data_IF_423600796080
#
_entry.id   IF_423600796080
#
_cell.length_a   1.000
_cell.length_b   1.000
_cell.length_c   1.000
_cell.angle_alpha   90.00
_cell.angle_beta   90.00
_cell.angle_gamma   90.00
#
_symmetry.space_group_name_H-M   'P 1'
#
loop_
_entity.id
_entity.type
_entity.pdbx_description
1 polymer ?
#
# COMPACT_ATOMS: atom_id res chain seq x y z
N UNK A 1 29.40 -26.81 20.80
CA UNK A 1 29.34 -25.68 21.69
C UNK A 1 30.64 -24.86 22.35
N UNK A 2 31.46 -24.92 23.21
CA UNK A 2 31.84 -24.25 23.34
C UNK A 2 32.90 -22.96 22.77
N UNK A 3 33.69 -23.94 21.91
CA UNK A 3 34.53 -23.13 20.71
C UNK A 3 33.95 -22.61 19.52
N UNK A 4 32.69 -22.81 19.56
CA UNK A 4 31.82 -21.93 18.76
C UNK A 4 31.04 -20.61 19.27
N UNK A 5 30.76 -20.84 20.76
CA UNK A 5 30.74 -19.91 21.64
C UNK A 5 31.88 -18.49 21.55
N UNK A 6 32.69 -19.00 22.37
CA UNK A 6 34.02 -18.57 22.08
C UNK A 6 34.63 -17.55 21.02
N UNK A 7 34.46 -18.26 19.52
CA UNK A 7 34.30 -17.58 18.07
C UNK A 7 33.34 -16.67 18.25
N UNK A 8 31.85 -17.02 18.24
CA UNK A 8 30.73 -15.93 18.05
C UNK A 8 31.06 -14.57 19.16
N UNK A 9 31.37 -14.13 20.47
CA UNK A 9 31.98 -13.36 21.27
C UNK A 9 33.25 -13.04 21.10
N UNK A 10 34.15 -13.69 20.35
CA UNK A 10 35.27 -12.66 19.93
C UNK A 10 35.14 -11.93 19.02
N UNK A 11 34.53 -11.94 18.30
CA UNK A 11 34.04 -11.29 16.96
C UNK A 11 32.81 -10.33 17.29
N UNK A 12 31.97 -10.45 18.08
CA UNK A 12 31.00 -9.49 18.58
C UNK A 12 29.69 -9.59 17.98
N UNK A 13 29.29 -11.28 17.33
CA UNK A 13 28.21 -11.57 16.84
C UNK A 13 27.28 -11.85 17.67
N UNK A 14 25.66 -12.01 17.29
CA UNK A 14 24.72 -12.31 18.10
C UNK A 14 24.69 -13.65 17.68
N UNK A 15 23.55 -14.56 18.25
CA UNK A 15 23.55 -15.78 18.29
C UNK A 15 22.74 -15.99 16.89
N UNK A 16 22.29 -14.84 16.33
CA UNK A 16 21.17 -14.59 15.31
C UNK A 16 21.90 -13.80 13.94
N UNK A 17 23.42 -13.66 14.01
CA UNK A 17 24.26 -13.18 13.10
C UNK A 17 24.43 -14.29 12.11
N UNK A 18 23.97 -13.87 10.69
CA UNK A 18 23.75 -14.99 9.72
C UNK A 18 25.14 -15.53 9.26
N UNK A 19 26.56 -14.54 9.46
CA UNK A 19 27.65 -15.34 9.29
C UNK A 19 28.16 -16.25 10.32
N UNK A 20 27.95 -15.86 10.97
CA UNK A 20 27.93 -17.22 12.57
C UNK A 20 27.30 -17.99 12.00
N UNK A 21 25.56 -18.18 11.84
CA UNK A 21 24.99 -19.12 11.58
C UNK A 21 25.27 -20.17 10.09
N UNK A 22 25.93 -19.35 9.46
CA UNK A 22 25.74 -19.86 8.00
C UNK A 22 27.51 -20.91 7.87
N UNK A 23 28.52 -20.08 8.36
CA UNK A 23 29.98 -20.13 8.40
C UNK A 23 30.01 -21.86 9.20
N UNK A 24 29.60 -21.31 11.10
CA UNK A 24 29.87 -21.57 11.71
C UNK A 24 28.80 -23.06 12.38
N UNK A 25 28.01 -22.45 12.49
CA UNK A 25 26.55 -23.18 12.65
C UNK A 25 25.91 -24.41 11.67
N UNK A 26 26.36 -24.31 9.94
CA UNK A 26 26.19 -25.02 9.25
C UNK A 26 24.95 -24.68 9.04
N UNK A 27 24.16 -23.80 9.51
CA UNK A 27 22.93 -23.60 9.05
C UNK A 27 22.46 -22.76 7.59
N UNK A 28 21.67 -23.24 6.77
CA UNK A 28 21.21 -22.19 5.79
C UNK A 28 20.41 -20.31 6.78
N UNK A 29 21.18 -19.54 6.67
CA UNK A 29 20.50 -18.92 7.07
C UNK A 29 20.97 -17.49 5.72
N UNK A 30 19.98 -16.92 5.35
CA UNK A 30 19.73 -16.12 4.07
C UNK A 30 20.53 -14.73 4.71
N UNK A 31 21.01 -13.86 4.41
CA UNK A 31 21.28 -12.76 4.30
C UNK A 31 20.46 -11.70 4.39
N UNK A 32 19.79 -10.75 5.08
CA UNK A 32 18.90 -9.79 4.49
C UNK A 32 19.21 -8.75 3.58
N UNK A 33 20.47 -8.27 3.54
CA UNK A 33 21.15 -7.80 2.22
C UNK A 33 21.13 -8.43 1.16
N UNK A 34 20.64 -9.66 0.95
CA UNK A 34 20.76 -9.83 -0.23
C UNK A 34 19.35 -9.96 -0.73
N UNK A 35 18.32 -9.61 0.36
CA UNK A 35 17.15 -9.56 -0.49
C UNK A 35 16.49 -8.95 -0.82
N UNK A 36 15.34 -8.29 -1.58
CA UNK A 36 14.97 -7.32 -2.23
C UNK A 36 14.03 -6.38 -1.23
N UNK A 37 13.55 -7.29 -0.79
CA UNK A 37 12.16 -7.16 0.10
C UNK A 37 12.33 -7.74 1.72
N UNK A 38 12.56 -6.41 2.55
CA UNK A 38 13.11 -6.85 3.89
C UNK A 38 12.08 -6.58 5.28
N UNK A 39 10.82 -7.49 4.99
CA UNK A 39 9.87 -7.38 6.07
C UNK A 39 9.91 -8.04 7.67
N UNK A 40 9.29 -7.63 8.17
CA UNK A 40 9.62 -8.28 9.62
C UNK A 40 8.27 -8.63 10.49
N UNK A 41 7.99 -8.99 11.68
CA UNK A 41 7.48 -9.53 12.50
C UNK A 41 6.06 -8.50 12.64
N UNK A 42 6.34 -7.20 13.03
CA UNK A 42 5.45 -6.60 12.94
C UNK A 42 5.30 -5.45 11.63
N UNK A 43 5.56 -6.09 10.64
CA UNK A 43 4.89 -6.01 9.58
C UNK A 43 3.30 -6.75 9.04
N UNK A 44 3.57 -7.96 9.71
CA UNK A 44 2.58 -9.12 9.79
C UNK A 44 1.06 -8.88 10.63
N UNK A 45 -0.18 -8.49 9.86
CA UNK A 45 -1.45 -8.65 10.97
C UNK A 45 -2.52 -9.58 10.72
N UNK A 46 -3.63 -10.14 11.51
CA UNK A 46 -4.76 -10.74 11.00
C UNK A 46 -5.40 -10.58 10.23
N UNK A 47 -5.73 -9.02 9.75
CA UNK A 47 -6.60 -8.40 9.55
C UNK A 47 -6.81 -6.49 9.06
N UNK A 48 -7.86 -6.25 8.41
CA UNK A 48 -7.60 -4.76 8.90
C UNK A 48 -8.55 -4.42 10.16
N UNK A 49 -8.05 -2.90 10.19
CA UNK A 49 -8.99 -2.58 11.65
C UNK A 49 -10.43 -2.43 11.55
N UNK A 50 -10.99 -2.53 12.17
CA UNK A 50 -12.25 -2.23 12.18
C UNK A 50 -12.84 -0.56 12.31
N UNK A 51 -13.24 0.39 11.81
CA UNK A 51 -14.42 1.32 11.85
C UNK A 51 -13.37 2.49 11.15
N UNK A 52 -12.54 2.05 9.88
CA UNK A 52 -12.15 2.52 9.27
C UNK A 52 -12.86 2.76 7.94
N UNK A 53 -12.83 3.52 7.00
CA UNK A 53 -13.42 3.66 5.76
C UNK A 53 -11.85 3.55 4.75
N UNK A 54 -11.75 2.61 4.26
CA UNK A 54 -10.54 1.82 3.54
C UNK A 54 -11.29 2.30 1.93
N UNK A 55 -9.90 2.99 1.45
CA UNK A 55 -9.40 3.16 -0.47
C UNK A 55 -8.74 1.70 -0.87
N UNK A 56 -9.46 1.17 -1.54
CA UNK A 56 -8.64 0.15 -2.26
C UNK A 56 -7.72 0.46 -4.36
N UNK A 57 -6.41 -0.15 -3.89
CA UNK A 57 -6.03 -0.24 -5.19
C UNK A 57 -5.81 -1.99 -5.62
N UNK A 58 -6.08 -2.08 -7.23
CA UNK A 58 -5.32 -3.17 -7.29
C UNK A 58 -3.95 -3.12 -8.19
N UNK A 59 -3.05 -3.96 -8.01
CA UNK A 59 -2.20 -3.67 -8.91
C UNK A 59 -1.51 -5.14 -9.10
N UNK A 60 -1.67 -4.71 -10.63
CA UNK A 60 -1.57 -6.07 -11.78
C UNK A 60 -0.35 -6.11 -12.49
N UNK A 61 0.49 -7.59 -12.36
CA UNK A 61 1.46 -7.53 -13.22
C UNK A 61 1.13 -8.70 -14.33
N UNK A 62 0.75 -8.65 -15.95
CA UNK A 62 0.75 -8.72 -16.83
C UNK A 62 1.47 -9.97 -17.29
N UNK A 63 1.75 -10.91 -17.00
CA UNK A 63 2.85 -12.24 -17.61
C UNK A 63 1.89 -13.07 -18.10
N UNK A 64 2.01 -13.05 -19.65
CA UNK A 64 1.20 -14.43 -20.36
C UNK A 64 2.03 -15.19 -20.78
N UNK A 65 3.50 -15.62 -20.54
CA UNK A 65 4.00 -17.28 -20.40
C UNK A 65 4.58 -17.24 -19.18
N UNK A 66 4.27 -16.62 -17.88
CA UNK A 66 4.60 -16.74 -16.65
C UNK A 66 3.64 -16.49 -16.05
N UNK A 67 3.86 -16.13 -14.58
CA UNK A 67 2.64 -15.45 -14.12
C UNK A 67 1.53 -14.09 -14.41
N UNK A 68 0.18 -14.15 -14.23
CA UNK A 68 -0.45 -12.78 -13.62
C UNK A 68 -0.46 -12.50 -12.42
N UNK A 69 -0.10 -11.62 -11.87
CA UNK A 69 -0.16 -11.62 -10.18
C UNK A 69 -1.32 -10.51 -9.87
N UNK A 70 -1.99 -10.37 -9.20
CA UNK A 70 -3.21 -9.43 -8.78
C UNK A 70 -2.86 -9.15 -7.27
N UNK A 71 -3.12 -8.14 -6.86
CA UNK A 71 -2.36 -7.74 -5.80
C UNK A 71 -3.18 -6.43 -5.53
N UNK A 72 -4.17 -6.57 -3.82
CA UNK A 72 -5.01 -5.51 -3.40
C UNK A 72 -4.67 -4.94 -2.53
N UNK A 73 -4.54 -3.81 -2.13
CA UNK A 73 -3.96 -3.00 -1.32
C UNK A 73 -4.86 -1.95 -0.64
N UNK A 74 -5.32 -1.72 0.42
CA UNK A 74 -5.85 -1.17 1.30
C UNK A 74 -5.35 -0.26 1.98
N UNK A 75 -5.73 1.29 2.04
CA UNK A 75 -5.54 2.52 2.73
C UNK A 75 -6.31 3.14 2.83
N UNK A 76 -6.02 4.12 4.30
CA UNK A 76 -6.85 4.93 4.68
C UNK A 76 -6.35 5.87 5.43
N UNK A 77 -7.34 8.01 5.21
CA UNK A 77 -7.00 8.62 6.01
C UNK A 77 -6.45 8.79 7.11
N UNK A 78 -7.21 8.38 7.78
CA UNK A 78 -7.11 8.44 9.54
C UNK A 78 -5.99 6.88 10.13
N UNK A 79 -5.15 6.01 9.39
CA UNK A 79 -4.14 5.22 9.51
C UNK A 79 -3.03 5.59 8.29
N UNK A 80 -1.77 5.82 9.17
CA UNK A 80 -0.88 6.01 8.71
C UNK A 80 -0.07 4.80 7.52
N UNK A 81 -0.63 4.08 7.72
CA UNK A 81 -0.79 2.30 7.22
C UNK A 81 -1.10 1.80 6.20
N UNK A 82 -0.53 1.12 4.86
CA UNK A 82 -1.02 0.48 3.77
C UNK A 82 -1.00 -1.05 4.14
N UNK A 83 -2.50 -1.43 3.91
CA UNK A 83 -2.36 -2.95 3.67
C UNK A 83 -2.61 -4.05 2.74
N UNK A 84 -1.70 -4.62 2.59
CA UNK A 84 -1.30 -5.62 1.33
C UNK A 84 -2.66 -7.17 1.71
N UNK A 85 -3.97 -7.04 1.44
CA UNK A 85 -5.10 -7.60 2.07
C UNK A 85 -5.34 -8.68 1.03
N UNK A 86 -4.96 -8.78 -0.09
CA UNK A 86 -5.06 -10.08 -0.93
C UNK A 86 -3.73 -10.16 -2.19
N UNK A 87 -3.58 -11.09 -1.91
CA UNK A 87 -2.78 -11.22 -3.32
C UNK A 87 -3.07 -12.41 -4.15
N UNK A 88 -2.80 -12.98 -5.49
CA UNK A 88 -3.00 -14.02 -6.07
C UNK A 88 -2.17 -14.09 -7.24
N UNK A 89 -2.04 -15.08 -7.59
CA UNK A 89 -1.25 -15.26 -9.22
C UNK A 89 -1.46 -16.43 -10.16
N UNK A 90 -1.58 -16.68 -10.82
CA UNK A 90 -2.38 -17.47 -11.90
C UNK A 90 -1.45 -17.46 -13.41
N UNK A 91 -0.86 -18.88 -13.48
CA UNK A 91 -0.04 -18.75 -14.91
C UNK A 91 -0.90 -18.77 -16.53
N UNK A 92 -0.55 -18.08 -17.11
CA UNK A 92 -1.43 -18.72 -18.53
C UNK A 92 -2.87 -18.27 -18.81
N UNK A 93 -2.97 -17.44 -17.71
CA UNK A 93 -4.34 -16.37 -18.25
C UNK A 93 -4.46 -15.74 -19.48
N UNK A 94 -5.36 -15.95 -20.35
CA UNK A 94 -6.08 -15.13 -21.40
C UNK A 94 -6.54 -13.51 -20.99
N UNK A 95 -6.22 -12.80 -22.29
CA UNK A 95 -7.05 -11.45 -21.68
C UNK A 95 -8.45 -11.41 -21.03
N UNK A 96 -9.33 -12.74 -21.50
CA UNK A 96 -10.55 -12.80 -20.82
C UNK A 96 -10.77 -13.23 -19.59
N UNK A 97 -9.91 -14.15 -18.98
CA UNK A 97 -9.26 -14.20 -17.75
C UNK A 97 -8.91 -13.59 -16.93
N UNK A 98 -8.30 -12.73 -17.28
CA UNK A 98 -7.32 -11.65 -16.53
C UNK A 98 -8.70 -10.53 -16.35
N UNK A 99 -9.78 -10.27 -16.99
CA UNK A 99 -10.47 -9.50 -17.33
C UNK A 99 -11.77 -9.91 -15.86
N UNK A 100 -12.02 -11.36 -16.02
CA UNK A 100 -13.23 -12.17 -15.29
C UNK A 100 -12.26 -11.79 -13.58
N UNK A 101 -11.27 -12.14 -13.64
CA UNK A 101 -10.60 -11.78 -12.01
C UNK A 101 -10.75 -10.51 -11.79
N UNK A 102 -10.58 -9.65 -12.49
CA UNK A 102 -10.48 -8.33 -12.36
C UNK A 102 -12.03 -7.93 -12.07
N UNK A 103 -12.75 -8.67 -12.57
CA UNK A 103 -13.97 -8.11 -12.09
C UNK A 103 -14.75 -8.87 -10.82
N UNK A 104 -14.42 -9.97 -10.88
CA UNK A 104 -14.68 -10.41 -9.46
C UNK A 104 -14.14 -9.81 -7.76
N UNK A 105 -12.94 -9.58 -8.32
CA UNK A 105 -12.34 -8.96 -7.46
C UNK A 105 -13.02 -7.77 -6.93
N UNK A 106 -13.36 -6.85 -8.13
CA UNK A 106 -14.09 -5.32 -8.28
C UNK A 106 -15.28 -5.34 -7.55
N UNK A 107 -15.71 -6.81 -7.73
CA UNK A 107 -17.25 -6.89 -7.36
C UNK A 107 -16.99 -7.13 -5.27
N UNK A 108 -15.58 -7.31 -4.71
CA UNK A 108 -15.57 -7.61 -3.37
C UNK A 108 -14.46 -6.21 -3.09
N UNK A 109 -14.28 -5.37 -3.47
CA UNK A 109 -13.40 -4.27 -3.12
C UNK A 109 -13.52 -3.04 -4.40
N UNK A 110 -13.69 -2.19 -3.39
CA UNK A 110 -14.63 -0.86 -4.45
C UNK A 110 -13.32 -0.22 -5.30
N UNK A 111 -12.92 -0.54 -5.84
CA UNK A 111 -11.05 0.34 -6.05
C UNK A 111 -11.14 1.82 -6.94
N UNK A 112 -10.73 2.10 -6.22
CA UNK A 112 -10.29 3.81 -6.87
C UNK A 112 -9.63 3.72 -7.69
N UNK A 113 -8.32 2.59 -7.67
CA UNK A 113 -7.58 2.08 -8.90
C UNK A 113 -6.85 1.05 -9.14
N UNK A 114 -7.12 1.00 -10.37
CA UNK A 114 -6.71 -0.46 -10.94
C UNK A 114 -5.20 -0.06 -11.94
N UNK A 115 -4.10 -0.41 -11.23
CA UNK A 115 -2.96 -0.03 -11.88
C UNK A 115 -2.00 -1.54 -12.63
N UNK A 116 -1.62 -1.43 -13.90
CA UNK A 116 -1.31 -2.49 -14.63
C UNK A 116 0.39 -2.60 -15.30
N UNK A 117 1.25 -3.35 -15.33
CA UNK A 117 2.23 -3.75 -15.93
C UNK A 117 1.74 -4.19 -17.52
N UNK A 118 1.73 -3.02 -18.33
CA UNK A 118 1.15 -3.16 -19.86
C UNK A 118 2.34 -3.45 -20.55
N UNK A 119 3.33 -4.15 -19.81
CA UNK A 119 4.74 -4.60 -20.66
C UNK A 119 4.91 -4.19 -21.83
N UNK A 120 5.72 -5.77 -22.59
CA UNK A 120 5.68 -5.54 -24.16
C UNK A 120 4.26 -5.54 -24.99
N UNK A 121 3.50 -5.43 -24.58
CA UNK A 121 1.65 -5.34 -24.75
C UNK A 121 1.23 -3.98 -25.19
N UNK A 122 2.30 -3.17 -24.28
CA UNK A 122 1.57 -1.53 -24.78
C UNK A 122 0.22 -0.86 -24.14
N UNK A 123 -0.08 0.81 -24.82
CA UNK A 123 -1.10 0.73 -24.85
C UNK A 123 -2.44 -0.25 -25.17
N UNK A 124 -2.44 -0.78 -26.14
CA UNK A 124 -3.15 -1.37 -26.65
C UNK A 124 -4.07 -2.58 -26.04
N UNK A 125 -3.63 -2.59 -25.16
CA UNK A 125 -3.96 -4.18 -24.03
C UNK A 125 -4.50 -3.09 -22.85
N UNK A 126 -4.36 -1.80 -22.66
CA UNK A 126 -5.19 -1.46 -21.86
C UNK A 126 -6.56 -1.08 -22.05
N UNK A 127 -6.09 -0.36 -23.99
CA UNK A 127 -7.27 0.12 -24.69
C UNK A 127 -8.45 -0.45 -24.66
N UNK A 128 -8.21 -2.00 -24.98
CA UNK A 128 -8.57 -3.31 -25.46
C UNK A 128 -9.92 -3.38 -23.85
N UNK A 129 -8.76 -3.44 -22.69
CA UNK A 129 -9.59 -4.09 -21.59
C UNK A 129 -10.94 -2.87 -20.97
N UNK A 130 -10.25 -1.59 -21.43
CA UNK A 130 -11.46 -0.32 -21.30
C UNK A 130 -12.63 -0.25 -22.16
N UNK A 131 -12.42 -0.84 -23.42
CA UNK A 131 -13.67 -0.78 -24.68
C UNK A 131 -14.26 -1.90 -24.44
N UNK A 132 -13.60 -3.73 -23.97
CA UNK A 132 -14.14 -4.63 -24.26
C UNK A 132 -14.71 -5.01 -23.18
N UNK A 133 -14.27 -4.88 -21.63
CA UNK A 133 -14.68 -5.40 -20.89
C UNK A 133 -14.99 -4.42 -19.80
N UNK A 134 -14.96 -2.86 -20.10
CA UNK A 134 -15.41 -1.72 -19.03
C UNK A 134 -14.41 -1.63 -18.13
N UNK A 135 -13.46 -2.11 -18.03
CA UNK A 135 -12.18 -1.85 -16.94
C UNK A 135 -11.59 -0.54 -17.41
N UNK A 136 -11.24 0.06 -15.66
CA UNK A 136 -10.58 1.14 -16.15
C UNK A 136 -9.26 1.03 -15.56
N UNK A 137 -8.25 0.58 -16.37
CA UNK A 137 -7.19 0.43 -15.57
C UNK A 137 -6.11 1.33 -16.29
N UNK A 138 -4.70 1.24 -15.54
CA UNK A 138 -4.19 2.43 -15.80
C UNK A 138 -2.80 1.90 -16.38
N UNK A 139 -2.13 2.40 -16.68
CA UNK A 139 -0.61 1.80 -17.41
C UNK A 139 0.37 2.30 -15.90
N UNK A 140 0.99 1.37 -15.23
CA UNK A 140 1.65 1.18 -14.16
C UNK A 140 3.14 2.03 -14.45
N UNK A 141 3.25 2.91 -13.15
CA UNK A 141 4.81 3.66 -13.46
C UNK A 141 5.62 2.76 -13.56
N UNK A 142 7.00 2.85 -14.44
CA UNK A 142 7.86 1.49 -14.26
C UNK A 142 9.34 2.85 -13.72
N UNK A 143 9.49 3.94 -13.91
CA UNK A 143 10.56 4.75 -14.12
C UNK A 143 11.03 4.44 -12.58
N UNK A 144 12.46 4.23 -12.37
CA UNK A 144 13.15 4.60 -11.06
C UNK A 144 12.96 3.52 -10.18
N UNK A 145 12.22 2.32 -10.79
CA UNK A 145 11.83 0.74 -10.02
C UNK A 145 13.28 1.05 -8.49
N UNK A 146 13.95 0.82 -8.55
CA UNK A 146 15.02 0.86 -7.78
C UNK A 146 15.03 1.66 -6.17
N UNK A 147 14.95 3.16 -7.06
CA UNK A 147 14.60 4.14 -5.77
C UNK A 147 12.82 3.62 -5.01
N UNK A 148 12.08 3.03 -5.56
CA UNK A 148 10.79 2.84 -5.29
C UNK A 148 10.84 1.28 -4.70
N UNK A 149 11.52 1.09 -4.96
CA UNK A 149 11.65 -0.50 -3.90
C UNK A 149 12.38 -0.16 -2.35
N UNK A 150 13.70 0.99 -2.83
CA UNK A 150 14.01 0.99 -1.34
C UNK A 150 13.41 2.01 -0.67
N UNK A 151 12.37 3.01 -0.90
CA UNK A 151 11.32 3.86 -0.17
C UNK A 151 9.99 2.50 0.58
N UNK A 152 9.82 1.74 -0.53
CA UNK A 152 8.42 0.41 -0.27
C UNK A 152 9.40 -0.20 1.39
N UNK A 153 11.29 -0.28 1.20
CA UNK A 153 11.58 -1.10 2.17
C UNK A 153 11.88 -0.21 3.23
N UNK A 154 12.18 1.43 2.94
CA UNK A 154 11.59 2.31 4.49
C UNK A 154 10.55 2.41 5.20
N UNK A 155 9.40 2.19 4.36
CA UNK A 155 7.82 1.76 4.59
C UNK A 155 7.78 0.42 5.25
N UNK A 156 8.49 -0.55 5.07
CA UNK A 156 8.42 -1.75 5.41
C UNK A 156 8.73 -1.65 7.02
N UNK A 157 10.68 -1.22 7.27
CA UNK A 157 10.95 -1.02 8.45
C UNK A 157 10.51 0.28 9.61
N UNK A 158 9.81 0.85 8.97
CA UNK A 158 8.80 1.68 10.26
C UNK A 158 7.56 1.19 10.25
N UNK A 159 7.06 -0.38 9.53
CA UNK A 159 6.11 -0.90 10.18
C UNK A 159 4.46 -0.05 9.52
N UNK A 160 4.83 1.04 8.35
CA UNK A 160 3.84 1.58 7.71
C UNK A 160 3.23 0.91 6.93
N UNK A 161 3.61 -0.35 6.18
CA UNK A 161 3.46 -1.33 5.25
C UNK A 161 2.67 -2.34 6.38
N UNK A 162 1.39 -3.04 6.33
CA UNK A 162 1.17 -3.98 6.60
C UNK A 162 1.06 -5.47 6.04
N UNK A 163 0.84 -6.43 6.13
CA UNK A 163 0.58 -7.58 5.13
C UNK A 163 -0.16 -8.56 5.91
N UNK A 164 -0.97 -9.23 5.22
CA UNK A 164 -1.88 -10.52 5.83
C UNK A 164 -1.01 -11.52 6.28
N UNK A 165 -1.14 -12.06 7.07
CA UNK A 165 -0.49 -13.64 7.69
C UNK A 165 -1.11 -14.44 7.04
N UNK A 166 0.21 -15.53 6.22
CA UNK A 166 0.02 -16.39 5.19
C UNK A 166 -0.51 -15.78 3.85
N UNK A 167 0.04 -14.75 3.60
CA UNK A 167 0.05 -14.14 2.19
C UNK A 167 1.12 -14.65 1.27
N UNK A 168 0.64 -15.25 -0.26
CA UNK A 168 1.57 -15.76 -0.97
C UNK A 168 2.99 -14.76 -1.26
N UNK A 169 2.36 -13.54 -1.55
CA UNK A 169 3.87 -12.52 -1.53
C UNK A 169 4.91 -12.57 0.00
N UNK A 170 4.67 -13.09 0.96
CA UNK A 170 5.74 -13.28 2.08
C UNK A 170 6.69 -14.14 1.36
N UNK A 171 6.11 -15.79 0.69
CA UNK A 171 7.34 -16.49 0.01
C UNK A 171 7.78 -16.03 -0.76
N UNK A 172 7.06 -14.96 -1.66
CA UNK A 172 7.87 -14.48 -2.95
C UNK A 172 9.17 -13.61 -2.03
N UNK A 173 8.72 -13.02 -1.11
CA UNK A 173 10.04 -11.63 -0.67
C UNK A 173 10.93 -12.34 0.68
N UNK A 174 10.62 -13.70 0.69
CA UNK A 174 11.34 -14.35 1.09
C UNK A 174 12.61 -15.09 0.52
N UNK A 175 12.44 -15.01 -0.92
CA UNK A 175 13.11 -15.82 -1.57
C UNK A 175 13.68 -14.71 -2.97
N UNK A 176 13.14 -13.90 -3.10
CA UNK A 176 13.52 -12.85 -4.37
C UNK A 176 15.10 -11.82 -3.64
N UNK A 177 16.10 -12.10 -4.45
CA UNK A 177 16.90 -11.52 -4.08
C UNK A 177 17.56 -10.35 -5.07
N UNK A 178 18.72 -10.09 -4.79
CA UNK A 178 19.17 -8.85 -5.57
C UNK A 178 20.26 -10.02 -6.63
N UNK A 179 20.34 -9.29 -7.36
CA UNK A 179 21.82 -10.00 -8.80
C UNK A 179 22.66 -9.83 -7.87
N UNK A 180 24.09 -10.07 -8.54
CA UNK A 180 25.69 -10.34 -7.89
C UNK A 180 26.20 -8.95 -7.15
N UNK A 181 25.10 -7.71 -8.85
CA UNK A 181 26.08 -6.40 -8.78
C UNK A 181 24.96 -5.56 -7.53
N UNK A 182 24.17 -6.12 -7.51
CA UNK A 182 22.79 -5.19 -6.56
C UNK A 182 21.95 -4.25 -7.26
N UNK A 183 21.66 -4.49 -8.60
CA UNK A 183 21.75 -3.51 -9.70
C UNK A 183 20.17 -3.85 -10.17
N UNK A 184 19.48 -4.89 -9.80
CA UNK A 184 18.33 -5.75 -10.69
C UNK A 184 18.20 -6.84 -9.43
N UNK A 185 16.92 -7.14 -9.50
CA UNK A 185 16.02 -8.73 -8.86
C UNK A 185 16.99 -9.41 -9.73
N UNK A 186 17.24 -10.83 -9.24
CA UNK A 186 17.97 -11.78 -9.91
C UNK A 186 17.02 -12.38 -10.41
N UNK A 187 16.75 -12.46 -11.89
CA UNK A 187 15.76 -13.51 -12.79
C UNK A 187 15.58 -14.87 -12.80
N UNK A 188 16.17 -15.39 -11.51
CA UNK A 188 16.28 -16.98 -10.66
C UNK A 188 15.29 -16.77 -10.12
N UNK A 189 14.69 -15.79 -9.76
CA UNK A 189 13.04 -15.83 -8.37
C UNK A 189 12.03 -15.22 -9.12
N UNK A 190 10.52 -15.65 -8.78
CA UNK A 190 9.56 -14.70 -9.02
C UNK A 190 9.59 -13.29 -8.20
N UNK A 191 9.13 -12.69 -8.74
CA UNK A 191 8.90 -10.95 -8.85
C UNK A 191 7.53 -10.83 -9.18
N UNK A 192 6.79 -11.70 -9.16
CA UNK A 192 5.52 -11.27 -9.74
C UNK A 192 4.57 -10.35 -9.12
N UNK A 193 4.44 -10.63 -7.77
CA UNK A 193 3.26 -10.34 -6.57
C UNK A 193 3.92 -9.33 -6.09
N UNK A 194 5.44 -9.25 -6.36
CA UNK A 194 6.37 -8.07 -5.72
C UNK A 194 6.28 -6.63 -6.93
N UNK A 195 5.58 -7.07 -8.06
CA UNK A 195 5.63 -6.09 -8.52
C UNK A 195 4.76 -5.68 -8.64
N UNK A 196 3.28 -5.93 -8.89
CA UNK A 196 1.95 -5.89 -8.38
C UNK A 196 1.67 -4.84 -7.19
N UNK A 197 2.38 -5.69 -6.19
CA UNK A 197 2.32 -4.98 -4.86
C UNK A 197 2.70 -3.73 -5.34
N UNK A 198 4.03 -3.16 -5.59
CA UNK A 198 4.91 -2.20 -5.93
C UNK A 198 4.28 -0.83 -6.47
N UNK A 199 3.41 -1.27 -7.65
CA UNK A 199 2.82 -0.97 -8.85
C UNK A 199 1.29 -0.04 -7.88
N UNK A 200 0.71 -1.05 -7.09
CA UNK A 200 -0.43 -0.50 -6.24
C UNK A 200 -0.01 0.59 -5.01
N UNK A 201 0.97 0.08 -4.43
CA UNK A 201 1.87 1.24 -3.58
C UNK A 201 1.70 2.36 -4.07
N UNK A 202 2.34 2.45 -4.95
CA UNK A 202 2.77 4.22 -5.68
C UNK A 202 1.79 5.21 -5.73
N UNK A 203 0.32 4.15 -5.78
CA UNK A 203 -0.83 4.63 -6.44
C UNK A 203 -1.53 5.01 -5.00
N UNK A 204 -1.23 4.31 -3.97
CA UNK A 204 -1.63 4.72 -2.43
C UNK A 204 -1.47 6.32 -1.97
N UNK A 205 -1.95 6.68 -1.23
CA UNK A 205 -1.20 7.65 -0.76
C UNK A 205 -1.99 8.42 0.95
N UNK A 206 -1.20 6.93 1.44
CA UNK A 206 -0.72 6.79 2.87
C UNK A 206 -0.34 7.99 3.39
N UNK A 207 0.35 8.60 2.63
CA UNK A 207 2.04 9.56 3.02
C UNK A 207 0.94 10.91 3.58
N UNK A 208 -0.47 11.39 3.15
CA UNK A 208 -1.12 12.08 3.50
C UNK A 208 -1.99 12.73 4.58
N UNK A 209 -1.27 11.00 5.61
CA UNK A 209 -1.82 10.66 7.10
C UNK A 209 -1.38 11.84 7.40
N UNK A 210 -2.10 12.71 8.07
CA UNK A 210 -1.70 13.78 9.28
C UNK A 210 -2.62 13.27 10.73
N UNK A 211 -1.67 12.92 11.58
CA UNK A 211 -1.83 12.59 13.13
C UNK A 211 -2.74 12.99 13.39
N UNK A 212 -4.34 12.65 13.89
CA UNK A 212 -4.99 13.54 14.66
C UNK A 212 -4.39 14.71 15.60
N UNK A 213 -4.50 15.96 16.09
CA UNK A 213 -3.95 16.87 16.93
C UNK A 213 -4.57 16.31 18.26
N UNK A 214 -3.92 15.72 19.30
CA UNK A 214 -4.60 15.37 20.53
C UNK A 214 -5.46 16.72 21.05
N UNK A 215 -6.39 16.33 21.46
CA UNK A 215 -7.58 17.41 21.60
C UNK A 215 -6.50 18.02 23.12
N UNK A 216 -7.08 19.07 23.44
CA UNK A 216 -6.39 19.82 24.82
C UNK A 216 -6.79 19.37 25.80
N UNK A 217 -5.99 19.06 26.83
CA UNK A 217 -6.46 18.38 28.05
C UNK A 217 -7.66 19.47 28.45
N UNK A 218 -8.72 18.85 29.23
CA UNK A 218 -9.88 19.95 29.78
C UNK A 218 -8.93 20.36 30.82
N UNK A 219 -8.97 21.80 30.75
CA UNK A 219 -8.67 22.79 31.88
C UNK A 219 -7.55 23.35 31.64
N UNK A 220 -7.15 23.22 30.42
CA UNK A 220 -6.03 23.52 30.49
C UNK A 220 -6.18 24.98 29.47
N UNK A 221 -5.12 25.82 29.21
CA UNK A 221 -5.37 27.55 28.32
C UNK A 221 -5.79 26.88 26.84
N UNK A 222 -5.40 26.06 26.30
CA UNK A 222 -5.57 25.32 25.19
C UNK A 222 -6.69 24.78 24.87
N UNK A 223 -6.94 24.24 25.97
CA UNK A 223 -8.51 23.84 26.01
C UNK A 223 -9.62 24.88 25.64
N UNK A 224 -9.59 26.19 26.19
CA UNK A 224 -10.50 26.80 26.90
C UNK A 224 -10.01 27.86 25.14
N UNK A 225 -9.07 28.03 24.77
CA UNK A 225 -8.90 28.78 23.30
C UNK A 225 -9.15 28.18 22.08
N UNK A 226 -9.69 26.26 22.35
CA UNK A 226 -10.44 25.46 21.08
C UNK A 226 -11.77 26.06 21.30
N UNK A 227 -12.14 25.87 22.48
CA UNK A 227 -13.67 26.19 22.99
C UNK A 227 -13.93 27.30 22.14
N UNK A 228 -13.53 28.00 22.47
CA UNK A 228 -13.94 29.88 22.02
C UNK A 228 -13.68 29.78 20.51
N UNK A 229 -12.89 28.97 19.56
CA UNK A 229 -12.53 29.61 18.30
C UNK A 229 -13.63 28.33 18.32
N UNK A 230 -14.15 27.12 18.62
CA UNK A 230 -15.24 26.24 18.20
C UNK A 230 -16.85 27.16 18.35
N UNK A 231 -16.88 27.94 18.97
CA UNK A 231 -18.22 28.69 19.01
C UNK A 231 -18.15 30.01 18.50
N UNK A 232 -16.94 30.50 18.25
CA UNK A 232 -16.93 31.74 16.78
C UNK A 232 -17.34 31.26 15.91
N UNK A 233 -16.61 29.90 15.46
CA UNK A 233 -16.96 28.91 14.19
C UNK A 233 -18.16 28.88 13.87
N UNK A 234 -18.71 28.52 14.76
CA UNK A 234 -20.24 27.84 14.98
C UNK A 234 -21.56 29.35 14.64
N UNK A 235 -21.12 30.14 15.85
CA UNK A 235 -21.61 31.25 15.63
C UNK A 235 -21.30 32.18 13.69
N UNK A 236 -20.43 32.04 13.47
CA UNK A 236 -20.17 32.91 12.11
C UNK A 236 -21.39 31.99 11.21
N UNK A 237 -21.12 30.39 11.67
CA UNK A 237 -21.70 29.32 10.51
C UNK A 237 -23.11 29.74 10.42
N UNK A 238 -24.23 30.27 11.66
CA UNK A 238 -25.16 30.26 11.95
C UNK A 238 -25.48 32.18 11.11
N UNK A 239 -24.55 33.15 11.33
CA UNK A 239 -25.08 34.23 10.22
C UNK A 239 -25.07 34.09 9.31
N UNK A 240 -24.15 33.54 8.78
CA UNK A 240 -23.83 33.43 7.25
C UNK A 240 -25.14 32.85 6.70
N UNK A 241 -25.95 31.11 7.87
CA UNK A 241 -27.48 30.65 7.19
C UNK A 241 -28.14 31.68 7.11
N UNK A 242 -28.63 32.65 8.30
CA UNK A 242 -29.62 33.82 8.05
C UNK A 242 -29.52 34.63 7.27
N UNK A 243 -28.03 35.25 6.94
CA UNK A 243 -28.41 36.14 5.55
C UNK A 243 -28.61 35.49 4.41
N UNK A 244 -28.23 33.89 4.32
CA UNK A 244 -28.68 33.48 3.10
C UNK A 244 -29.96 33.25 2.49
N UNK A 245 -31.08 33.10 4.26
CA UNK A 245 -32.24 32.67 3.92
C UNK A 245 -33.39 34.12 4.53
N UNK A 246 -32.46 35.11 4.68
CA UNK A 246 -33.00 36.61 4.37
C UNK A 246 -33.10 36.78 2.78
N UNK A 247 -31.79 36.68 1.78
CA UNK A 247 -32.00 37.24 0.40
C UNK A 247 -33.04 36.49 -0.32
N UNK A 248 -33.47 34.91 -0.12
CA UNK A 248 -34.45 33.97 -0.31
C UNK A 248 -35.98 34.69 -0.21
N UNK A 249 -36.06 35.47 1.00
CA UNK A 249 -37.66 35.83 1.89
C UNK A 249 -37.33 36.98 1.18
N UNK A 250 -36.66 38.05 0.74
CA UNK A 250 -36.57 39.27 -0.38
C UNK A 250 -36.93 38.96 -1.60
N UNK A 251 -36.61 38.12 -2.02
CA UNK A 251 -36.52 37.76 -3.80
C UNK A 251 -37.77 37.58 -4.25
N UNK A 252 -38.70 36.76 -3.74
CA UNK A 252 -40.43 36.38 -3.37
C UNK A 252 -41.11 37.74 -3.53
N UNK A 253 -40.85 38.62 -2.97
CA UNK A 253 -41.79 39.73 -2.44
C UNK A 253 -42.31 40.26 -4.00
N UNK A 254 -41.03 40.09 -5.15
CA UNK A 254 -41.33 41.30 -6.66
C UNK A 254 -42.04 40.58 -7.21
N UNK A 255 -42.48 39.40 -7.62
CA UNK A 255 -43.42 39.24 -8.69
C UNK A 255 -44.99 39.03 -8.19
N UNK A 256 -45.44 39.93 -7.37
CA UNK A 256 -47.22 39.89 -7.16
C UNK A 256 -47.51 41.52 -7.49
N UNK A 257 -46.52 42.62 -8.38
CA UNK A 257 -47.59 43.55 -8.79
C UNK A 257 -46.51 43.67 -10.18
N UNK A 258 -47.75 42.88 -11.44
CA UNK A 258 -48.20 43.51 -12.54
C UNK A 258 -48.99 42.17 -12.84
#
# INVERSE_FOLDING_TARGET
GEYLDKKRDSKGWGDDNPVYLREWCGRWVRSDDSLVYRYHSHNLVDGLPDDFDFEYVLGVDLGYHDATAFVVLAYCRDLPHVFIVDCQKQSKMLPADIAERISDLADEYDFTRIVADTGGLGKSIVEEFKVRYGLPIYPAEKSKKMSYIEMMNSDLAEGTIKVMQGSDILDEWQNLQWDEDHRKEDGRFENHLSDAALYAWRECRHYRYEAPVEAPKYGTPEYWEMIEEQHWESTAKNLNRNDSDRWWAAGTSIERLQ
#
